data_IF_152554481516
#
_entry.id   IF_152554481516
#
_cell.length_a   1.000
_cell.length_b   1.000
_cell.length_c   1.000
_cell.angle_alpha   90.00
_cell.angle_beta   90.00
_cell.angle_gamma   90.00
#
_symmetry.space_group_name_H-M   'P 1'
#
loop_
_entity.id
_entity.type
_entity.pdbx_description
1 polymer ?
#
# COMPACT_ATOMS: atom_id res chain seq x y z
N UNK A 1 39.51 -14.33 68.33
CA UNK A 1 38.94 -12.77 67.58
C UNK A 1 38.97 -13.57 66.11
N UNK A 2 37.59 -13.80 65.87
CA UNK A 2 37.21 -14.07 64.48
C UNK A 2 37.94 -13.81 63.16
N UNK A 3 38.10 -14.66 62.52
CA UNK A 3 38.56 -14.73 60.93
C UNK A 3 37.27 -14.92 60.35
N UNK A 4 37.33 -13.54 59.46
CA UNK A 4 36.03 -13.84 58.65
C UNK A 4 36.43 -15.23 57.19
N UNK A 5 35.92 -16.08 57.57
CA UNK A 5 35.81 -17.08 55.71
C UNK A 5 35.19 -16.00 54.78
N UNK A 6 36.28 -16.17 53.91
CA UNK A 6 35.28 -15.31 52.52
C UNK A 6 35.38 -16.83 51.53
N UNK A 7 33.65 -17.04 51.53
CA UNK A 7 33.03 -17.69 50.35
C UNK A 7 32.30 -17.18 49.77
N UNK A 8 32.98 -16.59 48.47
CA UNK A 8 33.03 -16.02 47.20
C UNK A 8 31.72 -17.03 46.75
N UNK A 9 30.44 -16.78 46.96
CA UNK A 9 29.82 -17.74 46.44
C UNK A 9 29.34 -17.32 45.08
N UNK A 10 30.20 -17.64 43.66
CA UNK A 10 30.30 -17.68 42.55
C UNK A 10 28.83 -18.00 42.19
N UNK A 11 28.22 -17.43 41.63
CA UNK A 11 26.70 -17.59 41.17
C UNK A 11 26.45 -18.86 40.55
N UNK A 12 25.52 -19.64 40.69
CA UNK A 12 25.01 -20.88 39.67
C UNK A 12 25.14 -20.59 38.59
N UNK A 13 25.45 -21.00 37.57
CA UNK A 13 25.47 -21.49 35.93
C UNK A 13 23.98 -20.54 36.01
N UNK A 14 23.24 -21.79 36.34
CA UNK A 14 21.90 -21.52 36.07
C UNK A 14 21.08 -20.24 36.89
N UNK A 15 21.29 -19.93 37.61
CA UNK A 15 20.53 -18.36 38.40
C UNK A 15 21.43 -17.15 37.88
N UNK A 16 22.59 -17.44 37.18
CA UNK A 16 23.11 -16.37 36.26
C UNK A 16 22.49 -16.56 34.90
N UNK A 17 22.14 -17.31 34.19
CA UNK A 17 21.65 -17.75 33.37
C UNK A 17 19.87 -17.09 33.09
N UNK A 18 19.27 -17.44 34.13
CA UNK A 18 17.81 -16.97 34.80
C UNK A 18 17.93 -15.44 34.66
N UNK A 19 19.01 -14.63 35.09
CA UNK A 19 19.09 -13.70 35.45
C UNK A 19 19.12 -12.73 34.40
N UNK A 20 20.16 -13.28 33.00
CA UNK A 20 20.30 -13.07 31.59
C UNK A 20 18.90 -13.09 30.82
N UNK A 21 18.04 -14.20 31.07
CA UNK A 21 17.18 -14.82 30.32
C UNK A 21 16.00 -13.29 31.11
N UNK A 22 15.65 -12.96 31.97
CA UNK A 22 15.13 -11.81 32.28
C UNK A 22 15.35 -10.37 32.20
N UNK A 23 16.67 -10.51 32.15
CA UNK A 23 17.73 -9.36 31.44
C UNK A 23 17.51 -8.74 29.83
N UNK A 24 17.01 -9.66 29.35
CA UNK A 24 17.29 -9.68 27.53
C UNK A 24 15.82 -9.93 26.93
N UNK A 25 15.69 -8.65 26.36
CA UNK A 25 14.25 -8.54 26.05
C UNK A 25 14.59 -8.46 24.17
N UNK A 26 13.86 -9.65 23.79
CA UNK A 26 14.35 -9.52 21.77
C UNK A 26 13.00 -9.43 21.37
N UNK A 27 12.72 -8.79 20.52
CA UNK A 27 11.57 -8.51 19.61
C UNK A 27 12.02 -8.40 18.14
N UNK A 28 11.69 -9.55 16.82
CA UNK A 28 11.36 -9.46 15.33
C UNK A 28 10.21 -9.11 14.95
N UNK A 29 10.65 -8.12 13.39
CA UNK A 29 9.46 -7.72 13.15
C UNK A 29 10.22 -8.20 11.51
N UNK A 30 8.93 -8.54 10.85
CA UNK A 30 9.64 -8.70 9.27
C UNK A 30 8.11 -7.96 8.67
N UNK A 31 8.53 -7.10 7.58
CA UNK A 31 8.05 -6.42 6.67
C UNK A 31 7.78 -6.87 5.08
N UNK A 32 6.58 -7.37 4.59
CA UNK A 32 6.39 -7.96 3.32
C UNK A 32 6.05 -6.92 2.62
N UNK A 33 5.99 -6.74 1.66
CA UNK A 33 5.06 -5.70 0.16
C UNK A 33 4.78 -7.20 -0.88
N UNK A 34 3.63 -7.18 -0.67
CA UNK A 34 2.71 -7.75 -1.62
C UNK A 34 1.89 -6.89 -2.40
N UNK A 35 2.13 -6.65 -3.71
CA UNK A 35 2.15 -5.98 -4.94
C UNK A 35 0.89 -6.83 -5.93
N UNK A 36 -0.05 -6.16 -5.97
CA UNK A 36 -1.38 -6.69 -7.36
C UNK A 36 -1.37 -5.56 -8.37
N UNK A 37 -2.21 -5.68 -9.35
CA UNK A 37 -2.41 -5.13 -10.56
C UNK A 37 -3.92 -5.26 -11.23
N UNK A 38 -4.59 -4.00 -11.04
CA UNK A 38 -5.73 -4.08 -11.48
C UNK A 38 -6.03 -3.11 -12.73
N UNK A 39 -6.57 -3.75 -13.91
CA UNK A 39 -6.91 -3.15 -14.78
C UNK A 39 -8.06 -2.76 -15.03
N UNK A 40 -8.62 -1.06 -14.84
CA UNK A 40 -9.64 -0.81 -15.52
C UNK A 40 -9.93 -0.04 -16.61
N UNK A 41 -10.45 -0.95 -17.51
CA UNK A 41 -11.38 -0.50 -18.78
C UNK A 41 -12.34 0.54 -18.60
N UNK A 42 -12.48 1.46 -19.68
CA UNK A 42 -13.44 2.33 -19.73
C UNK A 42 -14.14 2.93 -20.90
N UNK A 43 -14.60 2.60 -21.50
CA UNK A 43 -15.46 2.20 -23.00
C UNK A 43 -15.85 3.70 -23.07
N UNK A 44 -15.89 4.15 -24.21
CA UNK A 44 -16.73 5.23 -24.34
C UNK A 44 -15.93 6.40 -23.58
N UNK A 45 -14.70 6.38 -23.66
CA UNK A 45 -13.90 7.62 -22.51
C UNK A 45 -14.25 9.20 -22.75
N UNK A 46 -14.55 9.43 -24.46
CA UNK A 46 -14.90 10.79 -24.53
C UNK A 46 -16.38 11.32 -23.96
N UNK A 47 -17.09 10.14 -23.96
CA UNK A 47 -18.59 10.79 -23.32
C UNK A 47 -18.61 10.94 -22.04
N UNK A 48 -17.29 9.95 -21.13
CA UNK A 48 -17.29 10.37 -19.95
C UNK A 48 -16.70 11.50 -19.21
N UNK A 49 -16.52 12.45 -20.18
CA UNK A 49 -16.66 14.08 -19.75
C UNK A 49 -17.32 14.41 -19.03
N UNK A 50 -17.60 14.06 -17.17
CA UNK A 50 -18.33 14.48 -16.46
C UNK A 50 -17.56 15.88 -16.05
N UNK A 51 -18.44 16.47 -15.11
CA UNK A 51 -18.39 17.81 -14.33
C UNK A 51 -16.91 17.70 -13.16
N UNK A 52 -15.91 18.49 -12.90
CA UNK A 52 -15.30 18.65 -11.94
C UNK A 52 -15.87 17.45 -10.42
N UNK A 53 -14.96 16.69 -10.25
CA UNK A 53 -15.93 15.91 -8.75
C UNK A 53 -16.36 14.69 -9.18
N UNK A 54 -17.08 14.66 -10.39
CA UNK A 54 -17.33 13.19 -11.19
C UNK A 54 -16.04 12.44 -11.55
N UNK A 55 -16.48 10.67 -10.85
CA UNK A 55 -15.83 10.00 -11.34
C UNK A 55 -16.62 8.98 -11.76
N UNK A 56 -15.80 7.97 -11.70
CA UNK A 56 -15.92 6.19 -12.32
C UNK A 56 -14.98 6.04 -11.17
N UNK A 57 -15.80 4.56 -10.44
CA UNK A 57 -15.04 3.62 -9.14
C UNK A 57 -14.54 2.35 -10.06
N UNK A 58 -13.85 1.47 -9.53
CA UNK A 58 -13.86 0.33 -9.87
C UNK A 58 -13.01 -0.54 -8.58
N UNK A 59 -14.20 -1.46 -8.00
CA UNK A 59 -13.51 -2.30 -7.24
C UNK A 59 -12.42 -3.70 -7.39
N UNK A 60 -11.33 -4.07 -6.28
CA UNK A 60 -10.49 -4.81 -6.88
C UNK A 60 -9.69 -5.27 -5.49
N UNK A 61 -8.78 -6.50 -5.61
CA UNK A 61 -8.22 -7.24 -4.55
C UNK A 61 -6.71 -6.94 -4.90
N UNK A 62 -6.24 -6.48 -3.95
CA UNK A 62 -4.53 -6.65 -3.71
C UNK A 62 -3.84 -6.55 -2.63
N UNK A 63 -2.49 -7.24 -2.70
CA UNK A 63 -1.82 -7.26 -1.43
C UNK A 63 -2.74 -7.82 -0.23
N UNK A 64 -3.67 -8.69 -0.83
CA UNK A 64 -4.80 -9.15 0.63
C UNK A 64 -5.91 -8.55 1.04
N UNK A 65 -6.11 -7.46 0.51
CA UNK A 65 -6.64 -6.37 1.01
C UNK A 65 -7.94 -6.51 -0.36
N UNK A 66 -9.28 -5.42 -0.03
CA UNK A 66 -10.13 -5.03 -1.06
C UNK A 66 -9.96 -3.74 -1.26
N UNK A 67 -9.81 -2.82 -2.50
CA UNK A 67 -9.96 -1.55 -2.61
C UNK A 67 -10.62 -1.27 -3.37
N UNK A 68 -10.66 0.04 -3.64
CA UNK A 68 -11.70 0.65 -4.31
C UNK A 68 -10.73 2.17 -5.17
N UNK A 69 -10.37 1.94 -6.27
CA UNK A 69 -10.48 3.17 -7.33
C UNK A 69 -11.26 3.78 -7.95
N UNK A 70 -11.33 5.14 -7.69
CA UNK A 70 -11.90 6.56 -8.22
C UNK A 70 -11.31 7.14 -9.58
N UNK A 71 -11.40 7.17 -10.31
CA UNK A 71 -10.54 7.74 -11.59
C UNK A 71 -11.52 9.01 -11.95
N UNK A 72 -11.06 10.63 -11.42
CA UNK A 72 -11.75 11.73 -11.98
C UNK A 72 -11.18 11.93 -13.19
N UNK A 73 -11.73 12.34 -14.55
CA UNK A 73 -11.15 12.55 -15.77
C UNK A 73 -11.43 13.92 -15.95
N UNK A 74 -11.99 14.61 -15.35
CA UNK A 74 -12.34 15.96 -15.47
C UNK A 74 -11.67 16.95 -14.62
N UNK A 75 -10.90 16.02 -12.92
CA UNK A 75 -10.42 16.65 -12.06
C UNK A 75 -11.54 16.29 -10.64
N UNK A 76 -11.09 16.31 -9.02
CA UNK A 76 -11.77 15.95 -8.56
C UNK A 76 -12.46 17.22 -8.09
N UNK A 77 -12.03 18.60 -8.53
CA UNK A 77 -12.61 19.82 -7.74
C UNK A 77 -12.84 20.30 -8.64
N UNK A 78 -13.49 21.83 -8.82
CA UNK A 78 -14.07 22.89 -9.79
C UNK A 78 -12.33 23.53 -10.10
N UNK A 79 -11.62 23.81 -9.19
CA UNK A 79 -10.29 24.15 -9.29
C UNK A 79 -9.06 23.41 -10.00
N UNK A 80 -9.15 22.75 -11.10
CA UNK A 80 -8.51 21.46 -11.22
C UNK A 80 -9.07 20.86 -12.39
N UNK A 81 -10.26 21.50 -12.46
CA UNK A 81 -10.51 20.94 -13.84
C UNK A 81 -9.66 20.87 -15.38
N UNK A 82 -9.94 19.95 -16.03
CA UNK A 82 -9.28 19.26 -17.28
C UNK A 82 -7.76 18.29 -16.97
N UNK A 83 -7.42 18.08 -15.19
CA UNK A 83 -6.28 17.58 -14.66
C UNK A 83 -6.70 16.27 -14.14
N UNK A 84 -6.72 15.48 -15.03
CA UNK A 84 -7.42 13.86 -14.83
C UNK A 84 -6.32 13.26 -13.38
N UNK A 85 -7.30 12.96 -12.73
CA UNK A 85 -6.37 12.33 -11.22
C UNK A 85 -7.42 11.44 -10.87
N UNK A 86 -6.64 10.08 -9.94
CA UNK A 86 -6.94 8.80 -9.05
C UNK A 86 -6.85 9.30 -7.81
N UNK A 87 -7.87 8.36 -6.95
CA UNK A 87 -7.78 8.02 -5.92
C UNK A 87 -7.65 7.16 -5.19
N UNK A 88 -7.39 6.29 -4.08
CA UNK A 88 -7.44 5.28 -4.11
C UNK A 88 -8.72 5.04 -2.41
N UNK A 89 -9.10 4.20 -2.28
CA UNK A 89 -10.01 3.93 -1.00
C UNK A 89 -9.79 2.39 -0.68
N UNK A 90 -9.51 2.01 0.65
CA UNK A 90 -9.92 0.80 1.41
C UNK A 90 -11.39 0.57 1.46
N UNK A 91 -11.68 -0.23 0.92
CA UNK A 91 -12.82 -1.07 1.11
C UNK A 91 -13.52 -2.29 2.40
N UNK A 92 -12.06 -2.23 2.99
CA UNK A 92 -12.02 -4.12 3.66
C UNK A 92 -12.93 -3.84 5.17
N UNK A 93 -13.83 -3.57 4.75
CA UNK A 93 -14.87 -2.85 6.80
C UNK A 93 -14.48 -4.00 7.56
N UNK A 94 -14.00 -4.98 7.80
CA UNK A 94 -12.97 -6.00 8.52
C UNK A 94 -13.80 -6.53 9.53
N UNK A 95 -15.02 -7.45 9.19
CA UNK A 95 -15.46 -8.72 10.31
C UNK A 95 -14.42 -10.23 10.39
N UNK A 96 -13.62 -10.11 9.53
CA UNK A 96 -12.61 -11.57 9.88
C UNK A 96 -11.12 -10.99 10.46
N UNK A 97 -10.80 -10.12 9.99
CA UNK A 97 -9.09 -9.74 9.92
C UNK A 97 -8.22 -9.11 11.06
N UNK A 98 -8.89 -8.59 12.20
CA UNK A 98 -8.46 -7.51 12.81
C UNK A 98 -7.47 -6.54 13.01
N UNK A 99 -7.26 -6.36 11.54
CA UNK A 99 -6.45 -5.36 11.22
C UNK A 99 -7.12 -4.15 10.10
N UNK A 100 -7.78 -3.10 10.80
CA UNK A 100 -8.57 -1.87 10.26
C UNK A 100 -8.17 -1.34 9.59
N UNK A 101 -6.98 -1.19 9.73
CA UNK A 101 -5.87 -0.19 8.51
C UNK A 101 -5.12 -1.06 7.39
N UNK A 102 -4.51 -0.50 6.71
CA UNK A 102 -3.83 -0.92 5.65
C UNK A 102 -2.65 0.58 5.27
N UNK A 103 -1.62 -0.06 5.15
CA UNK A 103 -0.69 0.47 5.25
C UNK A 103 -0.13 0.12 2.93
N UNK A 104 -0.19 1.02 2.53
CA UNK A 104 -0.13 0.85 1.01
C UNK A 104 0.58 2.09 0.07
N UNK A 105 1.39 1.53 -0.85
CA UNK A 105 1.86 2.78 -1.75
C UNK A 105 0.62 2.26 -3.00
N UNK A 106 0.23 3.05 -3.85
CA UNK A 106 0.04 2.58 -5.21
C UNK A 106 0.25 3.54 -6.26
N UNK A 107 0.16 3.29 -7.81
CA UNK A 107 0.63 3.50 -9.11
C UNK A 107 -0.42 3.54 -10.02
N UNK A 108 -0.35 4.63 -10.45
CA UNK A 108 -1.83 4.69 -11.56
C UNK A 108 -1.15 5.09 -13.32
N UNK A 109 -1.18 4.28 -13.82
CA UNK A 109 -1.04 4.47 -15.26
C UNK A 109 -1.79 4.68 -16.51
N UNK A 110 -2.23 5.37 -17.50
CA UNK A 110 -2.70 5.31 -18.35
C UNK A 110 -2.31 4.11 -19.40
N UNK A 111 -2.76 2.73 -20.19
CA UNK A 111 -1.76 2.35 -20.50
C UNK A 111 -2.65 3.15 -22.17
N UNK A 112 -1.02 3.07 -23.35
CA UNK A 112 -1.64 3.22 -24.89
C UNK A 112 -2.01 2.00 -25.50
N UNK A 113 -2.58 1.81 -26.53
CA UNK A 113 -2.69 1.16 -27.78
C UNK A 113 -1.58 -0.38 -27.50
N UNK A 114 -0.67 0.00 -26.97
CA UNK A 114 0.52 -0.75 -27.40
C UNK A 114 0.75 -2.00 -26.09
N UNK A 115 -0.05 -1.16 -24.91
CA UNK A 115 -0.09 -1.98 -23.73
C UNK A 115 0.42 -1.17 -22.46
N UNK A 116 1.33 -0.51 -22.92
CA UNK A 116 2.81 0.61 -22.48
C UNK A 116 2.22 2.39 -21.53
N UNK A 117 2.70 2.11 -20.33
CA UNK A 117 2.19 3.46 -19.77
C UNK A 117 2.59 4.76 -20.95
N UNK A 118 1.73 5.37 -20.76
CA UNK A 118 1.61 6.75 -22.04
C UNK A 118 2.17 7.68 -20.70
N UNK A 119 1.40 7.66 -19.67
CA UNK A 119 1.27 8.64 -18.13
C UNK A 119 1.52 7.69 -17.19
N UNK A 120 2.24 8.09 -15.80
CA UNK A 120 2.08 7.57 -14.92
C UNK A 120 2.35 8.41 -13.68
N UNK A 121 1.27 8.35 -12.55
CA UNK A 121 1.27 9.10 -11.23
C UNK A 121 1.29 7.79 -9.80
N UNK A 122 2.74 8.32 -8.95
CA UNK A 122 2.52 7.32 -7.74
C UNK A 122 2.23 8.09 -6.74
N UNK A 123 1.83 7.65 -5.20
CA UNK A 123 1.36 7.85 -4.07
C UNK A 123 2.43 6.85 -3.18
N UNK A 124 3.33 7.36 -2.87
CA UNK A 124 4.16 6.63 -1.40
C UNK A 124 3.04 6.08 -0.45
N UNK A 125 3.68 5.30 0.54
CA UNK A 125 3.06 4.34 1.59
C UNK A 125 2.31 5.60 2.83
N UNK A 126 1.27 5.14 2.77
CA UNK A 126 0.16 5.83 3.62
C UNK A 126 -0.97 5.01 3.84
N UNK A 127 -1.09 5.44 5.33
CA UNK A 127 -2.32 4.90 5.77
C UNK A 127 -3.61 4.49 5.30
N UNK A 128 -4.37 3.47 5.41
CA UNK A 128 -5.75 3.80 4.63
C UNK A 128 -6.43 3.08 5.97
N UNK A 129 -7.75 3.55 5.95
CA UNK A 129 -8.61 2.82 6.85
C UNK A 129 -10.33 2.68 6.18
N UNK A 130 -10.44 1.37 6.88
CA UNK A 130 -12.28 1.40 5.89
C UNK A 130 -12.75 2.34 6.39
N UNK A 131 -13.45 2.56 5.24
CA UNK A 131 -15.33 3.59 5.64
C UNK A 131 -14.62 5.03 5.51
N UNK A 132 -13.36 5.33 5.16
CA UNK A 132 -13.27 7.06 4.69
C UNK A 132 -13.41 7.44 3.35
N UNK A 133 -13.52 8.72 3.13
CA UNK A 133 -13.19 9.10 1.95
C UNK A 133 -12.09 8.79 0.99
N UNK A 134 -12.19 8.73 0.23
CA UNK A 134 -11.03 8.33 -1.14
C UNK A 134 -9.88 9.30 -0.88
N UNK A 135 -8.96 8.77 -0.43
CA UNK A 135 -7.68 9.70 0.08
C UNK A 135 -6.34 9.72 -1.06
N UNK A 136 -5.15 10.46 -0.71
CA UNK A 136 -4.15 10.94 -1.44
C UNK A 136 -4.00 10.77 -3.06
N UNK A 137 -4.56 12.12 -3.45
CA UNK A 137 -4.79 12.46 -4.75
C UNK A 137 -3.42 12.28 -5.39
N UNK A 138 -3.61 10.95 -7.14
CA UNK A 138 -2.58 11.49 -8.19
C UNK A 138 -2.87 11.94 -9.38
N UNK A 139 -2.05 12.59 -9.61
CA UNK A 139 -2.00 13.23 -11.05
C UNK A 139 -2.01 12.37 -11.84
N UNK A 140 -2.41 12.03 -13.23
CA UNK A 140 -2.14 11.05 -14.38
C UNK A 140 -2.12 11.80 -15.47
N UNK A 141 -3.15 12.78 -15.86
CA UNK A 141 -2.94 13.47 -16.90
C UNK A 141 -3.24 15.28 -16.39
N UNK A 142 -2.08 15.44 -15.56
CA UNK A 142 -2.10 16.73 -14.97
C UNK A 142 -2.37 18.01 -15.90
N UNK A 143 -2.75 18.58 -17.24
CA UNK A 143 -3.12 19.44 -17.88
C UNK A 143 -4.20 18.88 -19.21
N UNK A 144 -4.77 20.00 -19.42
CA UNK A 144 -5.63 19.74 -20.69
C UNK A 144 -5.00 19.16 -21.97
N UNK A 145 -3.96 19.89 -22.32
CA UNK A 145 -3.27 19.70 -22.93
C UNK A 145 -2.93 17.76 -23.00
N UNK A 146 -2.30 17.72 -22.27
CA UNK A 146 -1.88 16.55 -21.76
C UNK A 146 -3.12 15.20 -22.41
N UNK A 147 -4.34 15.64 -22.00
CA UNK A 147 -5.34 14.40 -22.17
C UNK A 147 -5.54 14.76 -23.50
N UNK A 148 -5.55 15.91 -23.96
CA UNK A 148 -6.04 15.50 -25.41
C UNK A 148 -4.92 14.76 -26.04
N UNK A 149 -3.64 15.07 -25.73
CA UNK A 149 -2.73 14.30 -26.62
C UNK A 149 -2.90 12.72 -26.33
N UNK A 150 -2.98 12.16 -25.25
CA UNK A 150 -3.51 11.02 -24.72
C UNK A 150 -4.62 10.45 -25.35
N UNK A 151 -5.91 10.86 -26.22
CA UNK A 151 -6.89 10.88 -26.42
C UNK A 151 -6.70 9.68 -27.74
N UNK A 152 -5.65 10.33 -28.57
CA UNK A 152 -5.17 9.81 -29.75
C UNK A 152 -4.89 8.81 -30.13
N UNK A 153 -4.01 8.22 -28.57
CA UNK A 153 -3.37 6.80 -28.57
C UNK A 153 -4.34 5.94 -28.12
N UNK A 154 -6.08 6.23 -27.65
CA UNK A 154 -6.31 5.36 -27.01
C UNK A 154 -6.95 4.54 -28.30
N UNK A 155 -7.38 3.58 -28.11
CA UNK A 155 -7.64 2.35 -28.98
C UNK A 155 -9.52 2.63 -28.67
N UNK A 156 -9.90 2.23 -29.68
CA UNK A 156 -11.67 2.56 -30.11
C UNK A 156 -12.42 3.36 -28.94
N UNK A 157 -12.10 4.61 -28.76
CA UNK A 157 -12.72 5.23 -28.10
C UNK A 157 -12.51 4.70 -26.60
N UNK A 158 -11.59 4.54 -26.24
CA UNK A 158 -11.47 3.22 -24.68
C UNK A 158 -10.06 3.47 -24.06
N UNK A 159 -10.45 3.80 -22.45
CA UNK A 159 -9.56 3.89 -22.25
C UNK A 159 -8.72 2.59 -20.28
N UNK A 160 -7.39 2.46 -20.22
CA UNK A 160 -7.31 1.68 -19.53
C UNK A 160 -6.53 1.96 -18.68
N UNK A 161 -6.84 2.13 -17.26
CA UNK A 161 -6.44 2.65 -16.18
C UNK A 161 -5.93 1.56 -15.14
N UNK A 162 -4.11 1.18 -15.32
CA UNK A 162 -3.44 0.55 -14.69
C UNK A 162 -3.32 0.85 -13.93
N UNK A 163 -3.69 0.69 -12.04
CA UNK A 163 -3.64 0.61 -10.80
C UNK A 163 -2.50 -0.68 -10.33
N UNK A 164 -1.52 -0.40 -9.89
CA UNK A 164 -0.77 -1.13 -8.91
C UNK A 164 -0.64 -0.79 -7.61
N UNK A 165 -0.74 -1.36 -6.52
CA UNK A 165 -1.44 -1.32 -5.00
C UNK A 165 -0.04 -2.44 -4.41
N UNK A 166 0.59 -1.78 -3.69
CA UNK A 166 1.93 -2.52 -2.96
C UNK A 166 1.37 -2.32 -1.20
N UNK A 167 0.77 -3.20 -0.98
CA UNK A 167 0.32 -3.62 0.55
C UNK A 167 1.43 -3.60 1.79
N UNK A 168 2.06 -3.14 2.40
CA UNK A 168 3.24 -3.39 3.30
C UNK A 168 2.15 -3.79 4.75
N UNK A 169 3.12 -5.56 4.62
CA UNK A 169 2.53 -6.11 5.79
C UNK A 169 3.36 -6.27 6.88
N UNK A 170 3.26 -5.93 8.33
CA UNK A 170 4.03 -5.98 8.74
C UNK A 170 3.82 -6.86 9.67
N UNK A 171 4.12 -8.14 10.50
CA UNK A 171 4.38 -9.40 11.34
C UNK A 171 5.24 -9.12 12.31
N UNK A 172 4.70 -9.37 13.50
CA UNK A 172 5.91 -10.35 14.63
C UNK A 172 6.73 -11.46 14.22
N UNK A 173 7.53 -11.42 13.95
CA UNK A 173 8.30 -12.67 13.80
C UNK A 173 8.67 -13.36 15.36
N UNK A 174 8.52 -14.74 15.12
CA UNK A 174 8.68 -15.60 16.66
C UNK A 174 10.37 -15.92 16.65
N UNK A 175 10.88 -15.74 18.31
CA UNK A 175 12.14 -15.69 18.39
C UNK A 175 13.10 -16.75 17.72
N UNK A 176 11.74 -18.15 17.24
CA UNK A 176 12.48 -19.70 17.13
C UNK A 176 12.69 -19.48 15.32
N UNK A 177 11.39 -18.78 14.60
CA UNK A 177 11.74 -18.23 13.51
C UNK A 177 12.71 -17.60 13.40
N UNK A 178 13.23 -16.79 13.86
CA UNK A 178 14.64 -15.86 13.36
C UNK A 178 16.16 -16.70 13.48
N UNK A 179 15.28 -17.56 14.84
CA UNK A 179 16.50 -18.71 15.41
C UNK A 179 17.17 -19.21 14.45
N UNK A 180 16.33 -20.29 13.76
CA UNK A 180 16.06 -20.86 12.64
C UNK A 180 16.52 -20.53 11.33
N UNK A 181 16.20 -19.47 11.16
CA UNK A 181 16.91 -18.93 9.46
C UNK A 181 18.00 -18.62 9.90
N UNK A 182 18.69 -18.17 11.01
CA UNK A 182 20.11 -17.20 10.92
C UNK A 182 21.14 -18.89 11.26
N UNK A 183 20.36 -20.02 11.56
CA UNK A 183 21.43 -21.28 12.06
C UNK A 183 21.31 -21.85 10.29
N UNK A 184 20.80 -22.00 9.44
CA UNK A 184 20.57 -22.53 7.83
C UNK A 184 20.71 -21.49 7.27
N UNK A 185 21.88 -20.29 7.07
CA UNK A 185 22.38 -19.42 6.05
C UNK A 185 23.90 -18.79 6.74
#
# INVERSE_FOLDING_TARGET
>A
MSSPSSSDQLPSLGDSWRRLRDALSFSSVRVRRDTGTHLFHVGRYSRVEGSPGECIESAFRAGGRRWKLFYYPNGDRAKRRGQACAKLMLEDWGFFSGIREARAEYRVSILGRDGEPVRSGAVGPHRYFPGLKPSYRVDVLPTPNEQSSALPLMEDDSLVVRCDVTVLNVYRESRIKWYLRNLLN
#
